data_IF_260174228016
#
_entry.id   IF_260174228016
#
_cell.length_a   1.000
_cell.length_b   1.000
_cell.length_c   1.000
_cell.angle_alpha   90.00
_cell.angle_beta   90.00
_cell.angle_gamma   90.00
#
_symmetry.space_group_name_H-M   'P 1'
#
loop_
_entity.id
_entity.type
_entity.pdbx_description
1 polymer ?
#
# COMPACT_ATOMS: atom_id res chain seq x y z
N UNK A 1 -5.72 -9.58 -8.22
CA UNK A 1 -7.50 -8.99 -7.31
C UNK A 1 -8.38 -8.86 -8.54
N UNK A 2 -8.62 -8.36 -8.92
CA UNK A 2 -9.95 -8.42 -9.74
C UNK A 2 -10.84 -9.50 -9.99
N UNK A 3 -9.82 -10.57 -10.58
CA UNK A 3 -10.74 -11.99 -10.50
C UNK A 3 -11.10 -12.57 -9.31
N UNK A 4 -10.76 -11.88 -8.08
CA UNK A 4 -11.26 -12.07 -6.89
C UNK A 4 -12.57 -11.62 -6.32
N UNK A 5 -12.60 -10.48 -7.01
CA UNK A 5 -13.66 -9.73 -6.64
C UNK A 5 -14.97 -9.86 -5.46
N UNK A 6 -14.76 -9.49 -4.24
CA UNK A 6 -15.51 -10.01 -3.49
C UNK A 6 -15.43 -11.41 -2.43
N UNK A 7 -14.82 -11.91 -3.20
CA UNK A 7 -14.13 -13.23 -2.42
C UNK A 7 -13.78 -13.35 -1.28
N UNK A 8 -14.04 -13.89 -0.02
CA UNK A 8 -13.90 -13.90 1.40
C UNK A 8 -11.37 -13.98 1.20
N UNK A 9 -11.33 -13.26 1.87
CA UNK A 9 -9.48 -12.92 2.08
C UNK A 9 -9.07 -14.17 2.60
N UNK A 10 -8.27 -15.26 1.82
CA UNK A 10 -7.57 -16.40 2.02
C UNK A 10 -7.02 -16.29 3.74
N UNK A 11 -7.31 -17.21 4.57
CA UNK A 11 -6.88 -17.16 5.73
C UNK A 11 -5.10 -17.01 5.34
N UNK A 12 -4.57 -18.32 4.67
CA UNK A 12 -3.39 -18.13 4.23
C UNK A 12 -2.23 -17.16 4.21
N UNK A 13 -3.01 -16.08 3.52
CA UNK A 13 -2.86 -14.60 3.66
C UNK A 13 -2.92 -13.84 4.89
N UNK A 14 -4.01 -13.56 5.89
CA UNK A 14 -4.26 -13.36 6.87
C UNK A 14 -3.89 -14.03 8.04
N UNK A 15 -2.87 -14.82 7.85
CA UNK A 15 -2.52 -15.46 9.09
C UNK A 15 -1.44 -14.67 9.56
N UNK A 16 -1.74 -14.43 11.24
CA UNK A 16 -0.42 -14.02 12.02
C UNK A 16 -0.63 -12.21 11.76
N UNK A 17 -1.42 -11.76 10.76
CA UNK A 17 -1.69 -10.32 10.93
C UNK A 17 -2.55 -10.21 12.06
N UNK A 18 -2.41 -8.57 12.66
CA UNK A 18 -2.80 -7.59 13.71
C UNK A 18 -4.32 -7.27 13.13
N UNK A 19 -5.30 -7.37 13.60
CA UNK A 19 -6.37 -6.65 13.19
C UNK A 19 -6.29 -5.60 14.00
N UNK A 20 -6.49 -4.50 12.89
CA UNK A 20 -6.97 -3.22 13.29
C UNK A 20 -8.52 -2.95 14.68
N UNK A 21 -8.96 -2.11 15.23
CA UNK A 21 -10.17 -1.90 15.53
C UNK A 21 -11.17 -1.72 14.77
N UNK A 22 -10.91 -0.80 13.64
CA UNK A 22 -11.68 -0.97 12.76
C UNK A 22 -12.29 -1.87 12.11
N UNK A 23 -11.61 -3.27 11.87
CA UNK A 23 -12.01 -4.49 11.13
C UNK A 23 -12.08 -5.40 11.83
N UNK A 24 -11.90 -5.57 13.27
CA UNK A 24 -12.04 -6.20 14.40
C UNK A 24 -12.89 -6.83 14.83
N UNK A 25 -14.34 -6.26 14.42
CA UNK A 25 -15.60 -6.72 14.44
C UNK A 25 -16.49 -7.40 12.91
N UNK A 26 -15.56 -7.11 11.84
CA UNK A 26 -15.79 -8.00 10.73
C UNK A 26 -15.70 -9.44 10.97
N UNK A 27 -16.98 -9.90 9.93
CA UNK A 27 -17.11 -11.48 10.24
C UNK A 27 -16.66 -11.95 8.51
N UNK A 28 -16.54 -10.89 8.19
CA UNK A 28 -15.52 -11.35 6.65
C UNK A 28 -14.69 -10.17 6.38
N UNK A 29 -13.57 -10.82 5.12
CA UNK A 29 -12.64 -10.01 4.37
C UNK A 29 -13.24 -9.92 3.21
N UNK A 30 -14.14 -9.22 2.53
CA UNK A 30 -14.57 -9.94 0.94
C UNK A 30 -13.02 -8.44 0.24
N UNK A 31 -12.02 -9.00 -0.75
CA UNK A 31 -11.34 -8.92 -1.45
C UNK A 31 -12.10 -7.39 -2.35
N UNK A 32 -11.18 -6.77 -2.29
CA UNK A 32 -11.79 -4.75 -3.49
C UNK A 32 -10.43 -5.09 -4.14
N UNK A 33 -10.65 -5.22 -5.64
CA UNK A 33 -10.31 -5.26 -6.88
C UNK A 33 -9.70 -3.60 -7.06
N UNK A 34 -9.23 -2.99 -7.51
CA UNK A 34 -8.88 -1.96 -8.65
C UNK A 34 -10.17 -1.86 -9.78
N UNK A 35 -10.52 -0.72 -9.64
CA UNK A 35 -11.56 0.20 -10.58
C UNK A 35 -11.02 0.93 -11.39
N UNK A 36 -9.32 0.49 -11.53
CA UNK A 36 -8.13 1.00 -11.96
C UNK A 36 -7.69 0.27 -13.18
N UNK A 37 -7.17 0.71 -14.07
CA UNK A 37 -6.24 -0.30 -15.37
C UNK A 37 -4.66 0.28 -14.50
N UNK A 38 -3.90 -1.27 -14.24
CA UNK A 38 -2.57 -1.23 -14.36
C UNK A 38 -1.76 -1.63 -15.32
N UNK A 39 -0.69 -1.47 -16.34
CA UNK A 39 -0.05 -1.58 -16.97
C UNK A 39 1.27 -1.46 -16.48
N UNK A 40 2.22 -2.54 -17.63
CA UNK A 40 3.90 -2.61 -17.60
C UNK A 40 4.79 -1.29 -18.30
N UNK A 41 5.23 -0.32 -17.72
CA UNK A 41 6.13 0.74 -18.24
C UNK A 41 7.65 0.29 -17.89
N UNK A 42 8.27 1.47 -18.78
CA UNK A 42 9.83 1.32 -18.67
C UNK A 42 10.04 -0.11 -18.99
N UNK A 43 11.25 -0.20 -18.86
CA UNK A 43 12.13 -1.15 -19.17
C UNK A 43 12.22 -2.23 -17.81
N UNK A 44 12.20 -1.78 -16.58
CA UNK A 44 11.83 -2.44 -15.65
C UNK A 44 10.66 -2.86 -15.39
N UNK A 45 9.66 -3.35 -16.37
CA UNK A 45 8.45 -4.00 -16.44
C UNK A 45 7.73 -3.40 -15.30
N UNK A 46 7.91 -1.94 -14.56
CA UNK A 46 6.62 -1.64 -13.41
C UNK A 46 4.89 -1.48 -13.78
N UNK A 47 4.46 -2.42 -12.89
CA UNK A 47 2.97 -2.04 -13.17
C UNK A 47 2.56 -0.39 -12.50
N UNK A 48 2.03 0.38 -13.28
CA UNK A 48 1.61 1.69 -13.09
C UNK A 48 0.30 1.88 -13.21
N UNK A 49 -0.67 2.55 -12.56
CA UNK A 49 -1.64 2.59 -12.68
C UNK A 49 -2.02 3.60 -13.64
N UNK A 50 -3.16 3.63 -14.15
CA UNK A 50 -3.32 4.96 -15.68
C UNK A 50 -3.94 5.76 -14.96
N UNK A 51 -4.25 6.40 -13.13
CA UNK A 51 -3.54 7.12 -12.85
C UNK A 51 -2.84 7.98 -12.51
N UNK A 52 -1.07 7.08 -12.90
CA UNK A 52 -0.43 8.17 -12.29
C UNK A 52 0.39 8.31 -14.24
N UNK A 53 -0.38 8.81 -14.97
CA UNK A 53 0.21 8.66 -16.52
C UNK A 53 1.91 9.61 -16.65
N UNK A 54 2.26 10.27 -15.82
CA UNK A 54 3.36 11.18 -16.23
C UNK A 54 4.57 10.51 -14.79
N UNK A 55 4.14 9.91 -13.15
CA UNK A 55 5.23 8.59 -13.29
C UNK A 55 5.04 7.97 -14.03
N UNK A 56 4.55 6.82 -15.00
CA UNK A 56 4.79 5.79 -15.85
C UNK A 56 5.81 6.34 -16.24
N UNK A 57 6.06 7.43 -16.95
CA UNK A 57 6.83 7.82 -18.18
C UNK A 57 8.47 8.07 -17.85
N UNK A 58 8.71 8.33 -16.01
CA UNK A 58 9.89 7.98 -15.73
C UNK A 58 10.37 7.01 -14.67
N UNK A 59 9.31 5.99 -14.70
CA UNK A 59 9.01 4.68 -13.81
C UNK A 59 11.03 4.13 -13.96
N UNK A 60 11.35 3.86 -14.77
CA UNK A 60 13.01 3.63 -14.75
C UNK A 60 13.83 4.45 -13.69
N UNK A 61 13.43 5.86 -13.85
CA UNK A 61 14.34 6.52 -12.94
C UNK A 61 14.16 6.44 -11.68
N UNK A 62 12.44 5.90 -11.13
CA UNK A 62 12.14 5.51 -9.87
C UNK A 62 12.85 4.25 -8.90
N UNK A 63 13.48 4.54 -8.16
CA UNK A 63 13.28 3.15 -7.07
C UNK A 63 11.87 2.71 -6.45
N UNK A 64 11.09 1.02 -6.67
CA UNK A 64 10.12 1.32 -6.12
C UNK A 64 10.22 0.17 -4.84
N UNK A 65 10.20 0.74 -3.86
CA UNK A 65 10.12 -0.51 -2.72
C UNK A 65 8.67 -0.51 -2.33
N UNK A 66 8.61 -2.08 -2.57
CA UNK A 66 7.14 -2.76 -2.45
C UNK A 66 6.84 -3.47 -1.16
N UNK A 67 8.22 -3.86 -0.25
CA UNK A 67 7.93 -4.25 1.18
C UNK A 67 7.76 -3.53 2.60
N UNK A 68 7.92 -1.97 2.04
CA UNK A 68 7.58 -1.26 3.13
C UNK A 68 6.55 -1.30 4.36
N UNK A 69 6.26 -2.11 5.18
CA UNK A 69 5.40 -1.86 6.33
C UNK A 69 5.27 -1.14 7.44
N UNK A 70 4.55 -1.02 8.24
CA UNK A 70 4.75 -0.01 9.24
C UNK A 70 3.46 -0.79 10.79
N UNK A 71 4.10 -0.71 11.92
CA UNK A 71 3.36 -1.26 13.05
C UNK A 71 2.04 -0.06 13.76
N UNK A 72 2.30 1.05 12.93
CA UNK A 72 1.38 1.88 13.15
C UNK A 72 -0.24 1.63 12.55
N UNK A 73 -1.09 1.65 13.73
CA UNK A 73 -2.55 1.96 13.45
C UNK A 73 -3.47 2.49 12.52
N UNK A 74 -2.72 4.08 12.78
CA UNK A 74 -3.96 4.62 12.23
C UNK A 74 -3.05 5.63 11.75
N UNK A 75 -3.42 6.62 10.97
CA UNK A 75 -3.04 7.33 9.59
C UNK A 75 -1.91 8.06 9.68
N UNK A 76 -2.27 9.04 11.40
CA UNK A 76 -1.05 9.95 11.73
C UNK A 76 0.13 9.67 12.04
N UNK A 77 0.22 8.74 12.87
CA UNK A 77 1.11 7.69 13.51
C UNK A 77 2.13 7.11 12.11
N UNK A 78 1.39 6.59 11.48
CA UNK A 78 2.02 5.90 10.24
C UNK A 78 2.96 7.11 9.63
N UNK A 79 2.23 8.26 8.94
CA UNK A 79 2.62 9.02 7.30
C UNK A 79 3.56 9.94 8.51
N UNK A 80 3.96 9.75 9.65
CA UNK A 80 4.70 11.00 10.52
C UNK A 80 5.83 9.79 10.42
N UNK A 81 5.51 8.38 10.49
CA UNK A 81 6.92 7.46 10.83
C UNK A 81 7.44 6.71 9.20
N UNK A 82 6.45 7.36 8.32
CA UNK A 82 6.93 7.01 6.80
C UNK A 82 7.74 8.34 6.15
N UNK A 83 7.50 9.49 6.52
CA UNK A 83 8.61 10.73 6.18
C UNK A 83 9.47 10.91 7.04
N UNK A 84 9.06 10.44 7.91
CA UNK A 84 10.52 11.21 9.40
C UNK A 84 11.28 9.70 10.39
N UNK A 85 10.70 8.69 10.08
CA UNK A 85 11.48 7.33 10.76
C UNK A 85 11.24 6.91 12.20
N UNK A 86 10.27 7.97 12.60
CA UNK A 86 10.08 8.24 14.08
C UNK A 86 7.68 8.41 14.08
N UNK A 87 7.25 7.96 14.75
CA UNK A 87 5.62 7.99 15.03
C UNK A 87 5.71 9.15 16.13
N UNK A 88 6.80 10.04 16.20
CA UNK A 88 6.37 10.78 17.22
C UNK A 88 6.33 12.33 16.29
N UNK A 89 5.72 13.49 15.85
CA UNK A 89 5.60 14.21 15.58
C UNK A 89 6.90 15.19 15.80
N UNK A 90 7.27 16.01 14.94
CA UNK A 90 8.16 17.30 15.34
C UNK A 90 9.60 17.07 15.02
N UNK A 91 9.91 15.70 13.96
CA UNK A 91 11.29 15.88 13.43
C UNK A 91 11.46 15.90 12.37
N UNK A 92 12.74 16.61 11.20
CA UNK A 92 11.99 16.38 10.03
C UNK A 92 11.97 15.71 8.89
N UNK A 93 11.44 15.36 7.88
CA UNK A 93 10.91 14.69 6.93
C UNK A 93 12.44 14.92 6.16
N UNK A 94 12.58 13.32 5.32
CA UNK A 94 13.49 13.03 4.48
C UNK A 94 13.60 13.80 3.08
N UNK A 95 12.81 14.83 3.19
CA UNK A 95 13.09 15.70 2.48
C UNK A 95 12.91 17.41 2.51
N UNK A 96 13.12 17.34 4.16
CA UNK A 96 13.58 18.70 4.21
C UNK A 96 15.13 18.90 4.47
#
# INVERSE_FOLDING_TARGET
>A
LRKMQGEHLPDSIRQGQRLTGMSAGQSSFPLAGSKYVFQQHGQSGAWVSELLPYTSKVVDELCLIKTLHTEAINHDPAITFFQTGSQIAGRPSMGS
#
